data_IF_113000525897
#
_entry.id   IF_113000525897
#
_cell.length_a   1.000
_cell.length_b   1.000
_cell.length_c   1.000
_cell.angle_alpha   90.00
_cell.angle_beta   90.00
_cell.angle_gamma   90.00
#
_symmetry.space_group_name_H-M   'P 1'
#
loop_
_entity.id
_entity.type
_entity.pdbx_description
1 polymer ?
#
# COMPACT_ATOMS: atom_id res chain seq x y z
N UNK A 1 6.61 -43.41 -13.14
CA UNK A 1 5.66 -41.99 -13.25
C UNK A 1 5.66 -41.27 -12.35
N UNK A 2 4.90 -41.68 -11.36
CA UNK A 2 4.27 -40.74 -10.30
C UNK A 2 5.30 -40.67 -9.47
N UNK A 3 6.41 -40.66 -8.73
CA UNK A 3 7.32 -39.89 -8.00
C UNK A 3 8.36 -39.02 -8.67
N UNK A 4 8.40 -38.71 -9.63
CA UNK A 4 8.47 -37.52 -10.36
C UNK A 4 7.40 -36.61 -10.38
N UNK A 5 6.60 -36.97 -10.22
CA UNK A 5 5.29 -35.85 -10.26
C UNK A 5 5.18 -35.49 -8.79
N UNK A 6 5.03 -36.03 -7.37
CA UNK A 6 5.64 -35.88 -6.59
C UNK A 6 6.46 -34.80 -5.84
N UNK A 7 7.80 -35.64 -6.44
CA UNK A 7 8.73 -34.09 -6.56
C UNK A 7 8.82 -32.37 -7.13
N UNK A 8 8.04 -33.10 -8.65
CA UNK A 8 7.86 -31.89 -9.20
C UNK A 8 6.87 -30.80 -7.76
N UNK A 9 5.97 -30.99 -7.52
CA UNK A 9 4.82 -30.30 -6.62
C UNK A 9 5.56 -30.13 -5.15
N UNK A 10 6.66 -30.39 -4.93
CA UNK A 10 7.70 -30.29 -3.81
C UNK A 10 8.26 -29.41 -4.08
N UNK A 11 8.88 -29.33 -5.29
CA UNK A 11 9.74 -28.37 -5.97
C UNK A 11 8.87 -27.04 -6.12
N UNK A 12 8.20 -27.06 -6.82
CA UNK A 12 6.94 -25.83 -6.43
C UNK A 12 6.63 -25.37 -5.30
N UNK A 13 6.35 -26.06 -4.35
CA UNK A 13 6.09 -25.38 -3.10
C UNK A 13 6.79 -24.74 -2.18
N UNK A 14 8.49 -25.65 -2.92
CA UNK A 14 9.11 -24.83 -1.85
C UNK A 14 10.01 -23.45 -2.39
N UNK A 15 9.66 -22.72 -3.52
CA UNK A 15 9.52 -21.86 -4.63
C UNK A 15 8.62 -21.05 -3.93
N UNK A 16 7.63 -21.08 -3.55
CA UNK A 16 6.86 -20.56 -2.89
C UNK A 16 7.06 -19.36 -1.70
N UNK A 17 8.25 -18.90 -1.62
CA UNK A 17 8.74 -17.78 -0.23
C UNK A 17 7.88 -16.82 -0.39
N UNK A 18 7.02 -16.74 0.99
CA UNK A 18 6.51 -15.25 1.00
C UNK A 18 7.29 -14.52 0.41
N UNK A 19 6.92 -13.79 -0.45
CA UNK A 19 7.75 -12.60 -0.95
C UNK A 19 8.19 -11.09 -0.28
N UNK A 20 9.36 -10.85 0.28
CA UNK A 20 10.22 -9.98 1.50
C UNK A 20 9.55 -8.85 1.46
N UNK A 21 9.07 -8.11 2.82
CA UNK A 21 7.89 -6.83 2.72
C UNK A 21 8.98 -5.84 2.61
N UNK A 22 9.74 -5.78 1.18
CA UNK A 22 10.87 -4.95 1.43
C UNK A 22 9.17 -3.69 0.54
N UNK A 23 8.62 -3.12 1.46
CA UNK A 23 7.35 -1.75 0.81
C UNK A 23 8.01 -0.25 1.30
N UNK A 24 7.90 0.17 -0.16
CA UNK A 24 8.69 1.73 0.04
C UNK A 24 7.35 2.56 0.72
N UNK A 25 7.88 3.04 1.57
CA UNK A 25 6.87 4.23 2.44
C UNK A 25 6.66 5.47 1.30
N UNK A 26 5.57 5.84 1.54
CA UNK A 26 4.86 6.97 0.65
C UNK A 26 4.44 8.00 1.47
N UNK A 27 4.32 9.53 1.43
CA UNK A 27 3.44 10.40 2.27
C UNK A 27 3.18 11.65 1.24
N UNK A 28 1.39 12.10 1.32
CA UNK A 28 1.33 12.91 0.77
C UNK A 28 0.90 14.18 1.86
N UNK A 29 0.57 15.21 1.68
CA UNK A 29 0.73 16.52 2.68
C UNK A 29 0.23 17.59 1.99
N UNK A 30 -0.22 18.56 2.35
CA UNK A 30 -1.30 19.73 2.20
C UNK A 30 -0.97 20.75 3.23
N UNK A 31 -0.85 22.15 2.79
CA UNK A 31 -1.13 22.91 3.97
C UNK A 31 -1.83 23.79 2.83
N UNK A 32 -3.50 24.29 3.96
CA UNK A 32 -4.35 25.48 3.48
C UNK A 32 -3.79 26.82 4.12
N UNK A 33 -2.73 26.81 5.16
CA UNK A 33 -2.57 27.72 5.51
C UNK A 33 -2.62 28.18 7.49
N UNK A 34 -3.00 26.82 7.34
CA UNK A 34 -3.62 26.71 8.98
C UNK A 34 -2.97 25.43 9.81
N UNK A 35 -3.17 24.81 8.78
CA UNK A 35 -3.73 23.20 9.04
C UNK A 35 -2.88 22.27 8.18
N UNK A 36 -1.67 21.61 8.66
CA UNK A 36 -0.65 20.43 7.37
C UNK A 36 -1.50 19.17 8.04
N UNK A 37 -2.02 18.82 6.85
CA UNK A 37 -2.63 17.54 6.60
C UNK A 37 -2.54 16.53 5.67
N UNK A 38 -2.59 15.06 5.63
CA UNK A 38 -1.99 14.50 4.69
C UNK A 38 -1.97 12.87 5.03
N UNK A 39 -1.45 12.03 4.46
CA UNK A 39 -1.77 10.57 4.42
C UNK A 39 -0.08 10.01 3.94
N UNK A 40 0.38 8.64 5.22
CA UNK A 40 1.07 8.05 5.39
C UNK A 40 0.71 6.36 4.58
N UNK A 41 1.16 5.61 3.59
CA UNK A 41 0.93 4.53 3.09
C UNK A 41 2.63 3.65 2.69
N UNK A 42 2.13 2.46 2.27
CA UNK A 42 3.66 2.00 1.70
C UNK A 42 2.96 1.64 0.68
N UNK A 43 3.63 1.40 -0.65
CA UNK A 43 4.05 0.77 -1.83
C UNK A 43 2.29 -0.30 -2.39
N UNK A 44 2.23 -0.71 -1.22
CA UNK A 44 1.15 -2.04 -1.40
C UNK A 44 -0.43 -1.20 -1.28
N UNK A 45 -0.50 -0.14 -0.52
CA UNK A 45 -1.46 0.91 -0.21
C UNK A 45 -1.72 0.27 1.23
N UNK A 46 -0.77 -0.41 2.05
CA UNK A 46 -1.14 -0.46 3.60
C UNK A 46 -0.85 0.79 3.86
N UNK A 47 -1.70 1.30 5.38
CA UNK A 47 -1.47 2.37 5.96
C UNK A 47 -0.47 2.22 6.90
N UNK A 48 0.12 3.54 6.33
CA UNK A 48 1.55 3.70 8.03
C UNK A 48 0.64 4.01 8.91
N UNK A 49 0.39 3.34 9.78
CA UNK A 49 -0.13 3.33 11.06
C UNK A 49 0.59 3.49 11.92
N UNK A 50 0.49 4.49 13.16
CA UNK A 50 1.06 4.70 14.34
C UNK A 50 2.57 4.97 14.02
N UNK A 51 2.63 5.74 12.75
CA UNK A 51 4.08 5.84 12.47
C UNK A 51 4.90 7.04 12.77
N UNK A 52 5.88 7.34 13.25
CA UNK A 52 6.28 8.77 13.54
C UNK A 52 6.63 9.63 12.33
N UNK A 53 6.13 10.79 12.58
CA UNK A 53 5.99 12.02 11.79
C UNK A 53 6.57 13.20 12.20
N UNK A 54 7.14 14.12 11.29
CA UNK A 54 7.93 15.42 11.54
C UNK A 54 7.56 16.24 10.83
N UNK A 55 7.11 17.41 11.64
CA UNK A 55 7.25 18.75 10.07
C UNK A 55 8.15 19.67 10.64
N UNK A 56 9.01 20.34 9.46
CA UNK A 56 9.69 21.08 9.87
C UNK A 56 9.04 22.74 8.95
N UNK A 57 10.03 23.58 9.27
CA UNK A 57 10.22 25.17 8.61
C UNK A 57 11.41 25.60 8.00
N UNK A 58 11.50 26.28 7.25
CA UNK A 58 12.25 27.36 7.04
C UNK A 58 13.23 26.68 6.64
N UNK A 59 13.88 25.11 6.48
CA UNK A 59 14.98 24.39 6.43
C UNK A 59 15.59 23.79 7.99
N UNK A 60 14.61 24.10 8.84
CA UNK A 60 15.36 24.09 10.16
C UNK A 60 15.55 22.57 10.57
N UNK A 61 16.85 22.62 10.75
CA UNK A 61 17.13 21.48 11.47
C UNK A 61 16.57 20.08 12.20
N UNK A 62 15.80 21.35 13.55
CA UNK A 62 14.84 20.49 14.36
C UNK A 62 13.44 20.93 13.91
N UNK A 63 12.13 19.98 14.33
CA UNK A 63 11.09 20.04 14.28
C UNK A 63 10.48 20.62 14.38
N UNK A 64 9.37 21.71 14.09
CA UNK A 64 8.77 22.08 14.54
C UNK A 64 7.23 21.35 15.11
N UNK A 65 7.03 20.37 14.95
CA UNK A 65 5.52 19.63 15.18
C UNK A 65 6.19 18.32 15.24
N UNK A 66 6.47 16.99 16.35
CA UNK A 66 6.39 15.80 16.08
C UNK A 66 5.05 15.06 16.39
N UNK A 67 4.88 13.81 15.97
CA UNK A 67 3.74 13.69 15.65
C UNK A 67 3.33 11.93 15.33
N UNK A 68 2.57 11.23 15.64
CA UNK A 68 2.29 10.09 14.63
C UNK A 68 0.97 9.89 13.88
N UNK A 69 0.92 8.94 13.17
CA UNK A 69 -0.04 8.75 11.99
C UNK A 69 -1.36 8.31 12.32
N UNK A 70 -2.43 8.39 12.47
CA UNK A 70 -3.61 7.64 12.92
C UNK A 70 -3.91 6.42 12.45
N UNK A 71 -4.69 5.29 12.69
CA UNK A 71 -5.33 3.96 12.55
C UNK A 71 -5.42 3.93 10.96
N UNK A 72 -5.46 4.73 9.92
CA UNK A 72 -5.64 5.14 8.58
C UNK A 72 -4.22 5.72 8.01
N UNK A 73 -3.38 6.28 8.48
CA UNK A 73 -2.15 6.63 8.57
C UNK A 73 -2.64 7.46 7.85
N UNK A 74 -3.12 8.83 8.15
CA UNK A 74 -3.98 9.97 8.20
C UNK A 74 -2.96 10.93 9.47
N UNK A 75 -2.86 12.12 8.92
CA UNK A 75 -2.16 13.03 10.47
C UNK A 75 -2.95 14.45 9.88
N UNK A 76 -2.86 15.14 10.79
CA UNK A 76 -3.41 16.60 11.03
C UNK A 76 -2.90 17.55 11.70
N UNK A 77 -2.10 18.43 11.83
CA UNK A 77 -1.67 18.75 13.05
C UNK A 77 -1.60 20.75 12.79
N UNK A 78 -1.77 21.56 13.61
CA UNK A 78 -2.41 22.97 13.56
C UNK A 78 -0.74 23.59 13.44
N UNK A 79 -0.88 24.56 12.12
CA UNK A 79 0.13 25.13 12.21
C UNK A 79 -0.09 26.91 11.13
N UNK A 80 -0.12 27.83 12.54
CA UNK A 80 -0.21 29.13 11.73
C UNK A 80 0.77 29.94 11.53
N UNK A 81 0.12 30.81 9.80
CA UNK A 81 1.88 30.91 8.91
C UNK A 81 2.82 30.27 8.73
N UNK A 82 2.82 28.86 8.27
CA UNK A 82 3.60 28.04 8.02
C UNK A 82 4.53 28.17 7.02
N UNK A 83 5.62 28.75 6.46
CA UNK A 83 6.35 28.82 5.23
C UNK A 83 7.39 27.28 5.02
N UNK A 84 7.60 26.84 3.99
CA UNK A 84 8.48 26.22 3.40
C UNK A 84 8.33 24.57 4.04
N UNK A 85 7.06 24.06 4.34
CA UNK A 85 6.65 22.88 5.09
C UNK A 85 7.40 21.48 4.60
N UNK A 86 8.00 21.21 5.20
CA UNK A 86 8.60 19.73 5.03
C UNK A 86 7.89 18.99 5.64
N UNK A 87 7.48 17.68 5.53
CA UNK A 87 6.96 16.37 6.25
C UNK A 87 7.66 15.50 5.88
N UNK A 88 8.18 14.97 6.95
CA UNK A 88 9.02 13.62 7.22
C UNK A 88 8.02 12.80 8.02
N UNK A 89 8.13 11.45 7.17
CA UNK A 89 7.15 10.11 7.84
C UNK A 89 8.88 8.79 8.07
N UNK A 90 8.56 8.66 9.02
CA UNK A 90 9.90 7.51 9.34
C UNK A 90 9.06 6.53 9.95
N UNK A 91 9.18 5.15 9.00
CA UNK A 91 8.61 3.56 8.88
C UNK A 91 9.56 3.12 9.72
N UNK A 92 8.98 1.79 9.97
CA UNK A 92 10.03 1.15 10.62
C UNK A 92 10.84 0.18 9.93
N UNK A 93 11.87 -0.09 10.06
CA UNK A 93 13.28 -0.46 9.28
C UNK A 93 14.54 0.33 8.92
N UNK A 94 13.40 1.27 9.09
CA UNK A 94 14.36 3.13 9.15
C UNK A 94 14.34 3.33 7.19
N UNK A 95 13.24 3.02 6.82
CA UNK A 95 11.98 4.07 5.70
C UNK A 95 11.66 5.28 5.69
N UNK A 96 12.14 6.21 5.19
CA UNK A 96 12.27 7.68 5.52
C UNK A 96 11.34 8.50 4.02
N UNK A 97 9.93 8.69 4.31
CA UNK A 97 9.53 9.48 3.24
C UNK A 97 9.11 10.79 3.62
N UNK A 98 9.40 11.47 2.43
CA UNK A 98 9.67 13.01 2.47
C UNK A 98 8.69 13.75 1.67
N UNK A 99 8.07 14.70 1.77
CA UNK A 99 7.54 15.45 1.12
C UNK A 99 7.15 17.22 1.01
N UNK A 100 6.75 17.98 0.04
CA UNK A 100 6.95 19.71 0.53
C UNK A 100 5.15 19.53 1.05
N UNK A 101 4.96 20.56 1.72
CA UNK A 101 3.53 20.52 2.17
C UNK A 101 2.65 21.79 1.25
N UNK A 102 2.78 21.71 0.08
CA UNK A 102 2.48 23.44 -0.39
C UNK A 102 1.74 24.13 -0.06
N UNK A 103 1.38 24.96 -0.23
CA UNK A 103 0.15 26.07 0.13
C UNK A 103 -0.80 25.99 -0.80
N UNK A 104 -2.13 25.54 -0.54
CA UNK A 104 -3.52 25.45 -1.33
C UNK A 104 -3.81 26.45 -1.33
N UNK A 105 -3.45 27.51 -2.22
CA UNK A 105 -4.31 29.06 -2.65
C UNK A 105 -5.65 28.60 -3.12
N UNK A 106 -6.56 29.21 -2.86
CA UNK A 106 -7.99 28.55 -3.55
C UNK A 106 -8.23 29.98 -4.65
N UNK A 107 -7.22 30.37 -5.01
CA UNK A 107 -6.87 31.72 -6.10
C UNK A 107 -7.28 31.27 -7.33
N UNK A 108 -8.53 30.95 -8.15
CA UNK A 108 -8.58 30.65 -9.47
C UNK A 108 -7.24 30.25 -10.46
N UNK A 109 -6.28 29.94 -10.36
CA UNK A 109 -5.32 29.61 -11.02
C UNK A 109 -4.26 28.39 -11.91
N UNK A 110 -4.20 28.16 -10.09
CA UNK A 110 -3.64 26.40 -10.31
C UNK A 110 -4.39 25.36 -10.51
N UNK A 111 -4.50 25.28 -11.88
CA UNK A 111 -5.45 23.45 -12.25
C UNK A 111 -4.36 22.77 -12.33
N UNK A 112 -3.26 23.15 -12.26
CA UNK A 112 -1.98 22.09 -12.44
C UNK A 112 -2.01 21.58 -11.33
N UNK A 113 -1.91 22.41 -9.87
CA UNK A 113 -2.01 21.24 -8.82
C UNK A 113 -3.17 20.44 -8.25
N UNK A 114 -4.37 21.22 -8.66
CA UNK A 114 -5.58 20.43 -8.48
C UNK A 114 -5.48 18.81 -9.65
N UNK A 115 -4.81 19.12 -10.31
CA UNK A 115 -4.52 17.87 -11.00
C UNK A 115 -3.48 16.91 -10.73
N UNK A 116 -2.37 17.09 -10.21
CA UNK A 116 -1.31 16.27 -9.32
C UNK A 116 -2.05 15.91 -8.92
N UNK A 117 -3.22 16.44 -7.76
CA UNK A 117 -3.48 16.19 -6.64
C UNK A 117 -4.70 14.54 -7.21
N UNK A 118 -5.29 14.98 -7.93
CA UNK A 118 -6.33 14.16 -8.75
C UNK A 118 -5.35 12.75 -9.51
N UNK A 119 -4.41 13.27 -9.78
CA UNK A 119 -3.31 11.94 -10.74
C UNK A 119 -2.44 10.71 -9.38
N UNK A 120 -2.73 11.62 -8.14
CA UNK A 120 -2.29 10.73 -7.60
C UNK A 120 -3.32 10.33 -6.74
N UNK A 121 -4.33 10.12 -6.38
CA UNK A 121 -5.87 10.03 -5.91
C UNK A 121 -6.04 8.79 -7.36
N UNK A 122 -5.97 9.37 -8.53
CA UNK A 122 -6.52 8.10 -9.47
C UNK A 122 -5.38 6.69 -9.23
N UNK A 123 -4.21 7.16 -9.17
CA UNK A 123 -3.27 6.10 -9.07
C UNK A 123 -3.26 5.10 -7.96
N UNK A 124 -3.38 5.85 -7.19
CA UNK A 124 -4.05 5.44 -5.62
C UNK A 124 -5.47 4.83 -5.81
N UNK A 125 -6.16 5.09 -6.70
CA UNK A 125 -7.68 3.92 -7.08
C UNK A 125 -6.85 2.54 -7.43
N UNK A 126 -6.51 3.27 -8.59
CA UNK A 126 -6.15 2.02 -9.62
C UNK A 126 -5.62 1.05 -9.31
N UNK A 127 -4.62 0.81 -8.81
CA UNK A 127 -3.96 -0.18 -7.99
C UNK A 127 -4.59 -1.16 -6.99
N UNK A 128 -5.63 -0.30 -6.49
CA UNK A 128 -6.91 -0.97 -5.66
C UNK A 128 -7.91 -1.53 -6.17
N UNK A 129 -8.55 -1.82 -7.16
CA UNK A 129 -8.73 -1.77 -8.22
C UNK A 129 -8.55 -3.25 -8.93
N UNK A 130 -7.22 -3.31 -9.38
CA UNK A 130 -6.30 -4.42 -10.01
C UNK A 130 -6.11 -5.58 -9.50
N UNK A 131 -6.10 -5.05 -7.70
CA UNK A 131 -5.82 -5.89 -6.83
C UNK A 131 -6.94 -6.89 -6.54
N UNK A 132 -8.13 -6.06 -6.18
CA UNK A 132 -9.18 -6.80 -5.63
C UNK A 132 -9.94 -7.73 -7.28
N UNK A 133 -9.58 -7.24 -8.68
CA UNK A 133 -10.29 -8.08 -9.45
C UNK A 133 -9.53 -9.40 -9.49
N UNK A 134 -7.83 -8.82 -10.07
CA UNK A 134 -6.88 -10.49 -9.47
C UNK A 134 -7.16 -11.11 -8.54
N UNK A 135 -6.98 -10.34 -7.44
CA UNK A 135 -7.56 -11.73 -6.47
C UNK A 135 -8.60 -12.32 -6.15
N UNK A 136 -9.77 -11.69 -6.69
CA UNK A 136 -11.21 -12.28 -7.05
C UNK A 136 -11.36 -13.26 -7.79
N UNK A 137 -10.66 -13.35 -9.04
CA UNK A 137 -10.48 -14.13 -10.25
C UNK A 137 -9.92 -15.49 -10.06
N UNK A 138 -8.42 -15.23 -8.56
CA UNK A 138 -7.76 -16.26 -8.11
C UNK A 138 -8.55 -17.13 -7.21
N UNK A 139 -9.34 -16.60 -6.53
CA UNK A 139 -9.90 -17.26 -5.73
C UNK A 139 -11.77 -18.35 -6.51
N UNK A 140 -11.69 -17.63 -7.24
CA UNK A 140 -12.78 -18.26 -8.15
C UNK A 140 -11.87 -19.45 -8.70
N UNK A 141 -11.09 -19.09 -9.38
CA UNK A 141 -10.15 -20.13 -10.12
C UNK A 141 -9.57 -21.78 -9.24
N UNK A 142 -9.47 -21.32 -8.14
CA UNK A 142 -8.85 -21.97 -6.64
C UNK A 142 -10.07 -22.69 -6.14
N UNK A 143 -11.05 -22.48 -6.21
CA UNK A 143 -12.17 -23.28 -5.76
C UNK A 143 -12.42 -24.28 -6.72
N UNK A 144 -12.89 -23.82 -8.36
CA UNK A 144 -13.23 -24.49 -9.10
C UNK A 144 -12.11 -25.84 -9.49
N UNK A 145 -10.89 -25.54 -9.40
CA UNK A 145 -10.09 -25.97 -9.71
C UNK A 145 -9.59 -27.11 -8.51
N UNK A 146 -9.60 -26.81 -7.07
CA UNK A 146 -9.94 -27.87 -6.02
C UNK A 146 -10.88 -28.66 -6.23
N UNK A 147 -12.39 -27.75 -6.80
CA UNK A 147 -13.28 -29.47 -6.83
C UNK A 147 -13.24 -29.90 -7.81
N UNK A 148 -12.65 -29.44 -9.17
CA UNK A 148 -12.61 -30.54 -9.98
C UNK A 148 -11.47 -31.52 -9.90
N UNK A 149 -10.25 -31.05 -9.02
CA UNK A 149 -9.58 -32.22 -8.46
C UNK A 149 -9.74 -33.30 -7.77
N UNK A 150 -10.71 -32.23 -6.21
CA UNK A 150 -11.23 -33.37 -5.34
C UNK A 150 -12.65 -34.46 -6.37
N UNK A 151 -13.12 -34.00 -7.25
CA UNK A 151 -14.19 -34.64 -7.95
C UNK A 151 -13.53 -35.82 -8.81
N UNK A 152 -11.92 -35.47 -9.34
CA UNK A 152 -11.29 -36.25 -10.30
C UNK A 152 -10.54 -37.56 -9.38
N UNK A 153 -10.15 -36.88 -8.01
CA UNK A 153 -9.69 -38.04 -7.20
C UNK A 153 -10.81 -39.20 -6.89
N UNK A 154 -12.20 -38.77 -6.54
CA UNK A 154 -13.27 -39.40 -6.29
C UNK A 154 -13.53 -40.30 -7.27
N UNK A 155 -13.33 -40.26 -8.71
CA UNK A 155 -13.79 -40.80 -9.35
C UNK A 155 -12.93 -41.87 -10.06
N UNK A 156 -11.52 -41.55 -9.74
CA UNK A 156 -10.71 -42.62 -10.04
C UNK A 156 -10.37 -43.65 -8.84
N UNK A 157 -11.19 -43.21 -7.50
CA UNK A 157 -11.20 -44.46 -6.42
C UNK A 157 -12.34 -45.25 -6.62
N UNK A 158 -13.30 -44.51 -7.44
CA UNK A 158 -14.77 -45.22 -7.70
C UNK A 158 -14.61 -46.11 -8.69
N UNK A 159 -13.63 -46.12 -9.71
CA UNK A 159 -13.20 -46.81 -11.16
C UNK A 159 -12.09 -47.93 -10.47
N UNK A 160 -11.43 -47.71 -9.52
CA UNK A 160 -10.30 -48.38 -8.90
C UNK A 160 -10.97 -49.55 -8.14
N UNK A 161 -11.83 -49.35 -7.28
CA UNK A 161 -13.20 -50.63 -6.43
C UNK A 161 -13.58 -50.81 -7.32
N UNK A 162 -14.19 -50.68 -8.72
CA UNK A 162 -14.84 -52.16 -9.26
C UNK A 162 -14.06 -53.14 -10.30
N UNK A 163 -12.89 -53.09 -9.96
CA UNK A 163 -11.69 -54.85 -10.33
C UNK A 163 -11.31 -54.83 -9.08
#
# INVERSE_FOLDING_TARGET
MMMRLKALVMMIGLLASPMLWAHSLHVIAQYDGNIVSGKAYYSDLTPAEQTYLAIFQNEDTQPTIEGITDKQGRFSYPLANGQNIKVVVEGEEGHKATTIADRITLQGQDKNEIALIREDIAALKDKIYFRDILGGIGYIFGILGGISLWYSYRLRKLLMNKR
#
